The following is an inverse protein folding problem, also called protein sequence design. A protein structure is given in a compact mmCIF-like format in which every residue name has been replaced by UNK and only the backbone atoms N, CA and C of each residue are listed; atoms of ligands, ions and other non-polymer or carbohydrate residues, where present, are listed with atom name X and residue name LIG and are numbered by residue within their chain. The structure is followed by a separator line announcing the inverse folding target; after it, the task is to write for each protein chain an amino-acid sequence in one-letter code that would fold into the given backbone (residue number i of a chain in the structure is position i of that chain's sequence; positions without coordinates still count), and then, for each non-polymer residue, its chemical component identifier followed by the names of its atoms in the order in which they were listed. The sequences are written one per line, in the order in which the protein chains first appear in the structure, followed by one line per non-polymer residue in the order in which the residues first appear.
data_IF_259406192594
#
_entry.id   IF_259406192594
#
_cell.length_a   1.000
_cell.length_b   1.000
_cell.length_c   1.000
_cell.angle_alpha   90.00
_cell.angle_beta   90.00
_cell.angle_gamma   90.00
#
_symmetry.space_group_name_H-M   'P 1'
#
loop_
_entity.id
_entity.type
_entity.pdbx_description
1 polymer ?
#
# COMPACT_ATOMS: atom_id res chain seq x y z
N UNK A 1 -24.82 -14.45 1.77
CA UNK A 1 -24.16 -13.05 2.06
C UNK A 1 -22.63 -12.69 1.26
N UNK A 2 -22.99 -12.04 0.25
CA UNK A 2 -21.11 -11.38 -0.54
C UNK A 2 -20.23 -11.04 0.76
N UNK A 3 -19.47 -11.81 0.62
CA UNK A 3 -17.81 -11.44 1.04
C UNK A 3 -17.28 -10.10 1.06
N UNK A 4 -17.18 -9.60 2.01
CA UNK A 4 -16.66 -7.67 1.63
C UNK A 4 -15.40 -8.06 1.03
N UNK A 5 -15.61 -7.17 -0.10
CA UNK A 5 -14.17 -6.81 -0.80
C UNK A 5 -13.03 -6.63 -0.01
N UNK A 6 -11.92 -6.82 0.13
CA UNK A 6 -10.28 -6.56 0.39
C UNK A 6 -9.99 -5.78 -0.27
N UNK A 7 -9.70 -4.14 0.04
CA UNK A 7 -9.12 -3.39 -0.76
C UNK A 7 -7.23 -3.59 -1.01
N UNK A 8 -6.84 -3.65 0.11
CA UNK A 8 -5.39 -4.45 0.22
C UNK A 8 -5.16 -5.97 -0.09
N UNK A 9 -5.53 -6.13 -1.63
CA UNK A 9 -5.28 -7.78 -1.29
C UNK A 9 -3.88 -8.42 -0.97
N UNK A 10 -2.87 -7.70 -1.76
CA UNK A 10 -2.02 -7.96 -2.20
C UNK A 10 -0.34 -8.11 -1.37
N UNK A 11 -0.56 -6.63 -0.29
CA UNK A 11 0.51 -6.31 0.72
C UNK A 11 1.06 -6.95 1.61
N UNK A 12 1.99 -7.76 1.66
CA UNK A 12 2.44 -7.97 3.45
C UNK A 12 4.28 -7.55 3.47
N UNK A 13 4.10 -7.69 4.54
CA UNK A 13 5.69 -7.45 4.94
C UNK A 13 5.84 -9.08 4.80
N UNK A 14 7.40 -9.21 4.47
CA UNK A 14 8.29 -10.71 4.86
C UNK A 14 9.68 -9.77 5.20
N UNK A 15 10.57 -11.00 5.73
CA UNK A 15 11.66 -10.97 5.73
C UNK A 15 12.80 -11.42 4.79
N UNK A 16 13.36 -10.94 3.80
CA UNK A 16 14.40 -10.85 2.55
C UNK A 16 15.11 -12.34 3.15
N UNK A 17 14.91 -13.32 2.44
CA UNK A 17 15.96 -14.38 2.12
C UNK A 17 17.19 -14.22 1.14
N UNK A 18 16.86 -13.33 0.63
CA UNK A 18 18.44 -12.96 -0.46
C UNK A 18 18.42 -11.51 -0.86
N UNK A 19 19.26 -10.97 -0.79
CA UNK A 19 19.52 -9.42 -1.24
C UNK A 19 18.91 -8.95 -2.04
N UNK A 20 17.90 -8.17 -2.02
CA UNK A 20 17.26 -7.43 -2.82
C UNK A 20 17.05 -6.17 -3.33
N UNK A 21 17.10 -5.52 -4.65
CA UNK A 21 16.39 -3.88 -4.68
C UNK A 21 14.99 -3.32 -4.27
N UNK A 22 15.37 -2.45 -3.40
CA UNK A 22 14.00 -1.78 -3.40
C UNK A 22 13.40 -1.33 -4.94
N UNK A 23 11.62 -1.67 -5.13
CA UNK A 23 11.40 -0.83 -6.48
C UNK A 23 11.10 0.21 -6.83
N UNK A 24 11.14 1.26 -5.53
CA UNK A 24 11.00 2.25 -5.67
C UNK A 24 12.29 3.35 -6.04
N UNK A 25 13.31 2.92 -5.17
CA UNK A 25 14.87 3.51 -5.43
C UNK A 25 16.04 2.55 -5.98
N UNK A 26 16.42 2.23 -6.34
CA UNK A 26 17.35 1.81 -6.89
C UNK A 26 18.64 1.78 -6.00
N UNK A 27 18.48 2.67 -5.84
CA UNK A 27 19.86 3.13 -4.78
C UNK A 27 19.44 2.32 -2.92
N UNK A 28 18.79 1.75 -2.96
CA UNK A 28 17.95 1.06 -1.70
C UNK A 28 18.30 0.26 -2.01
N UNK A 29 19.13 -0.91 -0.86
CA UNK A 29 19.11 -2.53 -0.78
C UNK A 29 18.57 -2.83 0.01
N UNK A 30 18.37 -4.28 0.06
CA UNK A 30 17.12 -4.82 0.72
C UNK A 30 18.22 -6.32 1.52
N UNK A 31 18.62 -5.93 2.58
CA UNK A 31 20.03 -7.26 2.73
C UNK A 31 19.06 -8.36 3.29
N UNK A 32 19.62 -9.53 3.42
CA UNK A 32 19.47 -11.00 3.84
C UNK A 32 18.93 -10.96 4.88
N UNK A 33 17.58 -10.85 5.44
CA UNK A 33 16.83 -10.68 6.95
C UNK A 33 16.76 -9.81 7.68
N UNK A 34 16.63 -8.50 6.42
CA UNK A 34 16.00 -7.32 6.64
C UNK A 34 14.04 -7.76 6.16
N UNK A 35 13.81 -6.68 7.00
CA UNK A 35 12.00 -6.65 6.63
C UNK A 35 11.56 -6.24 5.58
N UNK A 36 10.78 -6.70 4.92
CA UNK A 36 10.21 -5.63 3.16
C UNK A 36 8.86 -5.83 3.23
N UNK A 37 8.25 -4.93 2.72
CA UNK A 37 7.25 -4.61 2.60
C UNK A 37 7.12 -5.35 0.63
N UNK A 38 6.26 -6.92 0.67
CA UNK A 38 6.07 -6.88 -0.77
C UNK A 38 4.28 -6.95 -1.39
N UNK A 39 4.71 -6.23 -2.74
CA UNK A 39 2.98 -5.89 -3.10
C UNK A 39 3.35 -6.58 -4.48
N UNK A 40 2.11 -7.76 -4.52
CA UNK A 40 2.19 -8.83 -5.43
C UNK A 40 0.72 -7.91 -6.27
N UNK A 41 1.08 -7.19 -7.54
CA UNK A 41 0.83 -6.83 -8.83
C UNK A 41 -0.01 -7.28 -9.45
N UNK A 42 -1.33 -8.28 -10.12
CA UNK A 42 -1.02 -9.22 -11.05
C UNK A 42 -0.03 -10.29 -11.00
N UNK A 43 0.87 -10.33 -11.73
CA UNK A 43 2.09 -10.76 -12.11
C UNK A 43 3.36 -10.52 -11.42
N UNK A 44 3.43 -9.48 -11.14
CA UNK A 44 4.60 -8.68 -10.51
C UNK A 44 4.44 -8.77 -8.84
N UNK A 45 6.01 -9.23 -8.50
CA UNK A 45 6.14 -8.96 -6.76
C UNK A 45 7.05 -7.84 -6.83
N UNK A 46 6.49 -6.82 -6.41
CA UNK A 46 7.24 -5.46 -5.78
C UNK A 46 8.21 -5.44 -4.51
N UNK A 47 9.23 -5.55 -4.31
CA UNK A 47 9.74 -5.70 -2.74
C UNK A 47 10.09 -3.82 -2.14
N UNK A 48 9.62 -3.73 -1.06
CA UNK A 48 10.36 -2.67 -0.80
C UNK A 48 11.16 -2.11 0.36
N UNK A 49 11.81 -1.54 0.85
CA UNK A 49 12.60 -1.68 2.01
C UNK A 49 11.73 -0.60 3.23
N UNK A 50 12.30 -0.84 4.39
CA UNK A 50 11.14 -0.31 5.36
C UNK A 50 10.77 1.42 5.04
N UNK A 51 11.97 2.08 4.97
CA UNK A 51 11.45 3.32 4.66
C UNK A 51 10.56 3.80 3.59
N UNK A 52 11.21 2.97 2.64
CA UNK A 52 9.87 3.21 0.95
C UNK A 52 8.44 2.50 1.70
N UNK A 53 8.67 1.69 2.20
CA UNK A 53 7.52 1.12 2.89
C UNK A 53 6.34 1.93 3.84
N UNK A 54 7.10 2.91 4.58
CA UNK A 54 6.47 3.48 5.37
C UNK A 54 5.83 4.63 4.56
N UNK A 55 6.59 5.58 3.58
CA UNK A 55 6.00 6.13 2.39
C UNK A 55 4.72 5.95 1.96
N UNK A 56 4.65 4.47 1.63
CA UNK A 56 3.86 3.93 0.71
C UNK A 56 2.51 3.67 1.75
N UNK A 57 2.84 3.16 2.42
CA UNK A 57 1.65 2.92 3.78
C UNK A 57 1.19 4.37 3.98
N UNK A 58 1.80 5.63 4.47
CA UNK A 58 1.13 6.80 4.19
C UNK A 58 -0.09 7.07 3.67
N UNK A 59 0.83 7.35 2.52
CA UNK A 59 0.00 7.33 1.27
C UNK A 59 -1.47 7.16 0.92
N UNK A 60 -1.07 5.53 1.17
CA UNK A 60 -2.44 4.86 0.79
C UNK A 60 -2.97 5.13 2.22
N UNK A 61 -3.19 5.22 3.35
CA UNK A 61 -4.03 5.67 4.29
C UNK A 61 -4.40 7.25 4.34
N UNK A 62 -3.80 7.91 3.67
CA UNK A 62 -3.90 9.40 3.32
C UNK A 62 -5.33 9.30 1.82
N UNK A 63 -4.96 8.30 1.08
CA UNK A 63 -6.34 7.77 0.20
C UNK A 63 -7.57 6.93 0.33
N UNK A 64 -7.39 5.86 1.67
CA UNK A 64 -8.11 5.80 2.62
C UNK A 64 -9.26 6.79 3.27
N UNK A 65 -8.40 7.74 3.99
CA UNK A 65 -8.74 8.74 5.06
C UNK A 65 -9.91 9.47 4.19
N UNK A 66 -9.44 9.83 2.20
CA UNK A 66 -10.13 10.48 1.62
C UNK A 66 -11.32 10.01 1.31
N UNK A 67 -11.04 8.36 1.06
CA UNK A 67 -12.46 7.87 0.46
C UNK A 67 -13.70 7.75 1.33
N UNK A 68 -12.81 7.38 2.74
CA UNK A 68 -14.19 7.55 3.80
C UNK A 68 -15.01 8.97 4.02
N UNK A 69 -13.77 10.18 3.87
CA UNK A 69 -14.75 11.54 4.53
C UNK A 69 -15.78 11.75 2.90
N UNK A 70 -15.69 11.27 1.88
CA UNK A 70 -16.57 11.17 1.01
C UNK A 70 -17.74 10.58 1.11
N UNK A 71 -17.51 9.01 1.52
CA UNK A 71 -18.64 8.67 1.90
C UNK A 71 -19.41 9.41 2.92
N UNK A 72 -18.66 9.99 3.84
CA UNK A 72 -19.55 10.60 5.09
C UNK A 72 -20.44 11.78 4.40
N UNK A 73 -19.32 12.21 3.28
CA UNK A 73 -20.08 13.33 2.83
C UNK A 73 -21.61 12.56 1.64
N UNK A 74 -21.31 11.62 1.20
CA UNK A 74 -22.48 11.20 0.61
C UNK A 74 -23.45 10.80 1.39
N UNK A 75 -23.20 10.21 3.09
CA UNK A 75 -24.26 9.63 3.90
C UNK A 75 -25.04 10.49 3.84
N UNK A 76 -24.51 12.07 4.18
CA UNK A 76 -25.34 13.14 4.65
C UNK A 76 -26.00 14.35 3.61
N UNK A 77 -25.94 13.68 2.25
CA UNK A 77 -26.71 13.98 0.96
C UNK A 77 -26.00 15.43 0.77
N UNK A 78 -24.85 15.55 0.80
CA UNK A 78 -23.72 16.76 0.25
C UNK A 78 -23.58 15.81 -0.82
N UNK A 79 -24.04 17.26 -1.66
CA UNK A 79 -23.01 16.80 -3.56
C UNK A 79 -21.70 16.90 -3.41
N UNK A 80 -21.01 16.07 -3.83
CA UNK A 80 -19.78 16.05 -3.46
C UNK A 80 -19.04 17.77 -4.69
N UNK A 81 -18.04 18.33 -4.17
CA UNK A 81 -17.68 19.39 -4.52
C UNK A 81 -16.81 18.51 -5.84
N UNK A 82 -17.04 18.99 -7.61
CA UNK A 82 -16.36 18.64 -8.55
C UNK A 82 -14.70 19.37 -7.83
N UNK A 83 -14.05 18.88 -8.00
CA UNK A 83 -12.56 19.20 -8.93
C UNK A 83 -12.69 20.05 -10.13
#
# INVERSE_FOLDING_TARGET
MPKLKRLLVSACFETAQRRRQCSRNKGHVICKGDKCLVIKENMAKNNYCMECSSLIIGKAQEELNQLAGELEIFAQGGKPRRA
#
